data_IF_659755413146
#
_entry.id   IF_659755413146
#
_cell.length_a   1.000
_cell.length_b   1.000
_cell.length_c   1.000
_cell.angle_alpha   90.00
_cell.angle_beta   90.00
_cell.angle_gamma   90.00
#
_symmetry.space_group_name_H-M   'P 1'
#
loop_
_entity.id
_entity.type
_entity.pdbx_description
1 polymer ?
2 non-polymer ?
#
# COMPACT_ATOMS: atom_id res chain seq x y z
N UNK A 22 -3.73 -19.07 -8.48
CA UNK A 22 -2.33 -19.47 -8.79
C UNK A 22 -1.81 -18.65 -9.97
N UNK A 23 -0.80 -17.81 -9.74
CA UNK A 23 -0.19 -16.97 -10.80
C UNK A 23 0.18 -15.62 -10.23
N UNK A 24 1.12 -14.92 -10.87
CA UNK A 24 1.60 -13.60 -10.36
C UNK A 24 1.10 -12.50 -11.28
N UNK A 25 0.08 -11.77 -10.88
CA UNK A 25 -0.33 -10.62 -11.71
C UNK A 25 0.80 -9.59 -11.67
N UNK A 26 0.99 -8.80 -12.71
CA UNK A 26 1.91 -7.67 -12.72
C UNK A 26 1.83 -6.90 -11.39
N UNK A 27 0.60 -6.68 -10.91
CA UNK A 27 0.41 -5.91 -9.70
C UNK A 27 1.19 -6.51 -8.53
N UNK A 28 1.05 -7.83 -8.40
CA UNK A 28 1.66 -8.57 -7.31
C UNK A 28 3.17 -8.47 -7.44
N UNK A 29 3.62 -8.60 -8.69
CA UNK A 29 5.03 -8.62 -9.04
C UNK A 29 5.67 -7.31 -8.62
N UNK A 30 5.01 -6.20 -8.94
CA UNK A 30 5.55 -4.89 -8.63
C UNK A 30 5.71 -4.76 -7.12
N UNK A 31 4.63 -5.05 -6.40
CA UNK A 31 4.62 -4.99 -4.94
C UNK A 31 5.81 -5.75 -4.34
N UNK A 32 5.99 -7.00 -4.81
CA UNK A 32 7.04 -7.87 -4.34
C UNK A 32 8.39 -7.21 -4.59
N UNK A 33 8.48 -6.43 -5.67
CA UNK A 33 9.70 -5.70 -5.96
C UNK A 33 9.91 -4.70 -4.84
N UNK A 34 8.79 -4.07 -4.49
CA UNK A 34 8.79 -3.01 -3.51
C UNK A 34 9.21 -3.60 -2.18
N UNK A 35 8.63 -4.75 -1.84
CA UNK A 35 9.05 -5.47 -0.66
C UNK A 35 10.54 -5.79 -0.73
N UNK A 36 10.99 -6.37 -1.85
CA UNK A 36 12.37 -6.78 -1.97
C UNK A 36 13.26 -5.59 -1.64
N UNK A 37 12.86 -4.44 -2.19
CA UNK A 37 13.50 -3.16 -1.93
C UNK A 37 13.51 -2.85 -0.44
N UNK A 38 12.30 -2.88 0.16
CA UNK A 38 12.09 -2.52 1.55
C UNK A 38 12.95 -3.38 2.46
N UNK A 39 12.83 -4.70 2.31
CA UNK A 39 13.67 -5.62 3.06
C UNK A 39 15.14 -5.44 2.70
N UNK A 40 15.41 -5.01 1.46
CA UNK A 40 16.77 -5.00 0.95
C UNK A 40 17.25 -6.43 0.73
N UNK A 41 16.39 -7.24 0.13
CA UNK A 41 16.79 -8.58 -0.26
C UNK A 41 16.65 -8.69 -1.78
N UNK A 42 17.16 -9.78 -2.36
CA UNK A 42 17.05 -10.04 -3.81
C UNK A 42 15.60 -10.33 -4.06
N UNK A 43 15.08 -10.05 -5.25
CA UNK A 43 13.63 -10.22 -5.55
C UNK A 43 13.33 -11.72 -5.63
N UNK A 44 14.35 -12.55 -5.80
CA UNK A 44 14.17 -14.02 -5.79
C UNK A 44 13.83 -14.42 -4.36
N UNK A 45 14.46 -13.79 -3.38
CA UNK A 45 14.28 -14.17 -1.96
C UNK A 45 12.98 -13.55 -1.47
N UNK A 46 12.67 -12.31 -1.81
CA UNK A 46 11.40 -11.68 -1.50
C UNK A 46 10.23 -12.55 -1.96
N UNK A 47 10.23 -12.97 -3.22
CA UNK A 47 9.11 -13.74 -3.73
C UNK A 47 9.05 -15.12 -3.08
N UNK A 48 10.23 -15.67 -2.78
CA UNK A 48 10.29 -16.98 -2.10
C UNK A 48 9.59 -16.85 -0.75
N UNK A 49 9.88 -15.80 0.02
CA UNK A 49 9.32 -15.54 1.33
C UNK A 49 7.82 -15.28 1.22
N UNK A 50 7.43 -14.47 0.24
CA UNK A 50 6.03 -14.15 0.06
C UNK A 50 5.22 -15.39 -0.28
N UNK A 51 5.70 -16.21 -1.20
CA UNK A 51 4.88 -17.37 -1.62
C UNK A 51 4.85 -18.35 -0.44
N UNK A 52 5.91 -18.38 0.36
CA UNK A 52 5.97 -19.27 1.54
C UNK A 52 4.97 -18.79 2.57
N UNK A 53 4.81 -17.48 2.70
CA UNK A 53 3.90 -16.89 3.71
C UNK A 53 2.46 -17.02 3.23
N UNK A 54 2.22 -16.91 1.93
CA UNK A 54 0.85 -16.91 1.38
C UNK A 54 0.21 -18.28 1.61
N UNK A 55 1.00 -19.34 1.65
CA UNK A 55 0.51 -20.70 1.84
C UNK A 55 0.41 -21.01 3.33
N UNK A 56 1.47 -20.60 4.06
CA UNK A 56 1.60 -20.86 5.49
C UNK A 56 0.43 -20.22 6.25
N UNK A 57 -0.09 -19.09 5.74
CA UNK A 57 -1.18 -18.33 6.36
C UNK A 57 -2.47 -18.49 5.58
N UNK A 58 -2.39 -18.87 4.30
CA UNK A 58 -3.60 -19.00 3.50
C UNK A 58 -4.26 -17.64 3.29
N UNK A 59 -3.42 -16.70 2.84
CA UNK A 59 -3.81 -15.34 2.53
C UNK A 59 -3.57 -15.14 1.04
N UNK A 60 -3.85 -13.94 0.52
CA UNK A 60 -3.42 -13.59 -0.82
C UNK A 60 -1.91 -13.39 -0.83
N UNK A 61 -1.33 -13.43 -2.03
CA UNK A 61 0.08 -13.14 -2.17
C UNK A 61 0.30 -11.68 -1.78
N UNK A 62 -0.61 -10.81 -2.20
CA UNK A 62 -0.53 -9.40 -1.87
C UNK A 62 -0.46 -9.28 -0.36
N UNK A 63 -1.38 -9.96 0.33
CA UNK A 63 -1.47 -9.89 1.78
C UNK A 63 -0.19 -10.43 2.41
N UNK A 64 0.45 -11.40 1.75
CA UNK A 64 1.69 -11.95 2.27
C UNK A 64 2.80 -10.91 2.15
N UNK A 65 2.83 -10.22 1.01
CA UNK A 65 3.83 -9.18 0.84
C UNK A 65 3.58 -8.06 1.84
N UNK A 66 2.31 -7.67 1.99
CA UNK A 66 1.93 -6.61 2.92
C UNK A 66 2.36 -6.98 4.34
N UNK A 67 2.27 -8.26 4.68
CA UNK A 67 2.65 -8.72 6.00
C UNK A 67 4.15 -8.60 6.21
N UNK A 68 4.89 -8.83 5.13
CA UNK A 68 6.33 -8.67 5.20
C UNK A 68 6.65 -7.20 5.45
N UNK A 69 5.89 -6.35 4.76
CA UNK A 69 6.13 -4.89 4.80
C UNK A 69 5.68 -4.29 6.12
N UNK A 70 4.62 -4.81 6.75
CA UNK A 70 4.22 -4.33 8.06
C UNK A 70 5.28 -4.75 9.08
N UNK A 71 5.74 -6.01 9.02
CA UNK A 71 6.73 -6.51 9.96
C UNK A 71 7.99 -5.65 9.88
N UNK A 72 8.50 -5.42 8.67
CA UNK A 72 9.62 -4.51 8.47
C UNK A 72 9.31 -3.16 9.10
N UNK A 73 8.16 -2.57 8.74
CA UNK A 73 7.80 -1.24 9.18
C UNK A 73 7.86 -1.14 10.71
N UNK A 74 7.42 -2.21 11.39
CA UNK A 74 7.40 -2.28 12.85
C UNK A 74 8.78 -2.64 13.41
N UNK A 75 9.75 -2.96 12.54
CA UNK A 75 11.08 -3.35 12.99
C UNK A 75 11.09 -4.67 13.75
N UNK A 76 10.13 -5.56 13.44
CA UNK A 76 9.95 -6.82 14.13
C UNK A 76 10.16 -8.00 13.18
N UNK A 77 9.95 -9.22 13.68
CA UNK A 77 9.98 -10.43 12.85
C UNK A 77 8.56 -10.62 12.38
N UNK A 78 8.31 -11.48 11.41
CA UNK A 78 7.03 -11.66 10.76
C UNK A 78 6.11 -12.41 11.71
N UNK A 79 6.64 -13.41 12.42
CA UNK A 79 5.84 -14.13 13.39
C UNK A 79 5.32 -13.09 14.40
N UNK A 80 6.24 -12.31 14.98
CA UNK A 80 5.89 -11.39 16.05
C UNK A 80 4.75 -10.49 15.57
N UNK A 81 4.86 -9.95 14.35
CA UNK A 81 3.80 -9.12 13.82
C UNK A 81 2.48 -9.89 13.78
N UNK A 82 2.53 -11.12 13.26
CA UNK A 82 1.33 -11.92 13.05
C UNK A 82 0.69 -12.25 14.40
N UNK A 83 1.54 -12.52 15.39
CA UNK A 83 1.07 -12.88 16.71
C UNK A 83 0.26 -11.71 17.24
N UNK A 84 0.79 -10.50 17.02
CA UNK A 84 0.17 -9.27 17.48
C UNK A 84 -1.15 -9.02 16.74
N UNK A 85 -1.09 -9.11 15.42
CA UNK A 85 -2.30 -9.02 14.61
C UNK A 85 -3.39 -9.94 15.17
N UNK A 86 -3.04 -11.19 15.45
CA UNK A 86 -4.07 -12.18 15.84
C UNK A 86 -4.63 -11.82 17.21
N UNK A 87 -3.84 -11.16 18.06
CA UNK A 87 -4.37 -10.72 19.37
C UNK A 87 -5.36 -9.58 19.10
N UNK A 88 -5.19 -8.82 18.01
CA UNK A 88 -6.08 -7.70 17.65
C UNK A 88 -7.26 -8.23 16.84
N UNK A 89 -7.09 -9.35 16.12
CA UNK A 89 -8.16 -9.95 15.35
C UNK A 89 -9.26 -10.44 16.29
N UNK A 90 -8.85 -11.16 17.34
CA UNK A 90 -9.77 -11.77 18.30
C UNK A 90 -10.35 -10.69 19.21
N UNK A 91 -9.48 -9.81 19.73
CA UNK A 91 -9.86 -8.74 20.65
C UNK A 91 -10.88 -7.79 20.02
N UNK A 92 -10.72 -7.42 18.74
CA UNK A 92 -11.58 -6.41 18.12
C UNK A 92 -12.54 -7.02 17.11
N UNK A 93 -12.36 -8.30 16.79
CA UNK A 93 -13.21 -8.96 15.80
C UNK A 93 -13.04 -8.33 14.41
N UNK A 94 -11.78 -8.24 13.98
CA UNK A 94 -11.42 -7.69 12.68
C UNK A 94 -10.79 -8.83 11.88
N UNK A 95 -10.53 -8.58 10.59
CA UNK A 95 -9.80 -9.53 9.77
C UNK A 95 -8.32 -9.35 10.05
N UNK A 96 -7.55 -10.41 9.78
CA UNK A 96 -6.11 -10.33 9.95
C UNK A 96 -5.57 -9.07 9.29
N UNK A 97 -5.87 -8.87 8.00
CA UNK A 97 -5.27 -7.77 7.28
C UNK A 97 -5.58 -6.47 8.02
N UNK A 98 -6.83 -6.35 8.49
CA UNK A 98 -7.26 -5.15 9.17
C UNK A 98 -6.40 -4.94 10.41
N UNK A 99 -6.08 -6.05 11.08
CA UNK A 99 -5.26 -6.04 12.27
C UNK A 99 -3.85 -5.57 11.93
N UNK A 100 -3.39 -5.97 10.75
CA UNK A 100 -2.08 -5.58 10.31
C UNK A 100 -2.09 -4.08 10.03
N UNK A 101 -3.13 -3.62 9.33
CA UNK A 101 -3.29 -2.21 9.01
C UNK A 101 -3.24 -1.37 10.28
N UNK A 102 -3.95 -1.82 11.31
CA UNK A 102 -3.99 -1.11 12.57
C UNK A 102 -2.56 -0.92 13.05
N UNK A 103 -1.84 -2.03 13.15
CA UNK A 103 -0.49 -2.02 13.69
C UNK A 103 0.35 -1.01 12.92
N UNK A 104 0.21 -1.07 11.60
CA UNK A 104 0.96 -0.21 10.70
C UNK A 104 0.59 1.24 10.95
N UNK A 105 -0.71 1.54 10.96
CA UNK A 105 -1.17 2.91 11.13
C UNK A 105 -0.57 3.46 12.42
N UNK A 106 -0.85 2.76 13.53
CA UNK A 106 -0.36 3.13 14.85
C UNK A 106 1.15 3.38 14.83
N UNK A 107 1.92 2.50 14.19
CA UNK A 107 3.35 2.72 14.05
C UNK A 107 3.59 4.09 13.43
N UNK A 108 3.10 4.24 12.20
CA UNK A 108 3.28 5.45 11.41
C UNK A 108 3.02 6.69 12.27
N UNK A 109 1.86 6.70 12.92
CA UNK A 109 1.45 7.82 13.77
C UNK A 109 2.48 7.98 14.89
N UNK A 110 2.92 6.86 15.47
CA UNK A 110 3.71 6.88 16.70
C UNK A 110 2.82 6.96 17.94
N UNK A 111 1.67 6.25 17.90
CA UNK A 111 0.70 6.25 18.98
C UNK A 111 0.52 4.82 19.49
N UNK A 112 -0.57 4.60 20.24
CA UNK A 112 -1.01 3.27 20.62
C UNK A 112 -2.06 2.77 19.63
N UNK A 113 -2.25 1.45 19.61
CA UNK A 113 -3.22 0.80 18.74
C UNK A 113 -4.64 1.24 19.10
N UNK A 114 -4.90 1.46 20.40
CA UNK A 114 -6.25 1.81 20.81
C UNK A 114 -6.58 3.16 20.20
N UNK A 115 -5.61 4.09 20.28
CA UNK A 115 -5.76 5.44 19.75
C UNK A 115 -6.00 5.35 18.25
N UNK A 116 -5.07 4.70 17.54
CA UNK A 116 -5.21 4.49 16.11
C UNK A 116 -6.62 3.99 15.81
N UNK A 117 -7.03 2.89 16.47
CA UNK A 117 -8.33 2.25 16.25
C UNK A 117 -9.48 3.23 16.48
N UNK A 118 -9.36 4.07 17.51
CA UNK A 118 -10.36 5.09 17.80
C UNK A 118 -10.46 6.05 16.61
N UNK A 119 -9.31 6.58 16.19
CA UNK A 119 -9.30 7.60 15.15
C UNK A 119 -9.88 7.01 13.86
N UNK A 120 -9.55 5.75 13.57
CA UNK A 120 -9.96 5.14 12.31
C UNK A 120 -11.47 4.94 12.29
N UNK A 121 -12.03 4.48 13.41
CA UNK A 121 -13.48 4.24 13.49
C UNK A 121 -14.14 5.61 13.57
N UNK A 122 -13.38 6.66 13.90
CA UNK A 122 -13.90 8.05 13.93
C UNK A 122 -14.01 8.53 12.48
N UNK A 123 -13.06 8.17 11.63
CA UNK A 123 -13.05 8.57 10.20
C UNK A 123 -14.07 7.72 9.46
N UNK A 124 -14.17 6.44 9.80
CA UNK A 124 -15.03 5.48 9.14
C UNK A 124 -16.48 5.96 9.23
N UNK A 125 -16.88 6.34 10.44
CA UNK A 125 -18.25 6.79 10.66
C UNK A 125 -18.45 8.15 10.00
N UNK A 126 -17.52 9.09 10.25
CA UNK A 126 -17.61 10.47 9.79
C UNK A 126 -17.76 10.56 8.27
N UNK A 127 -17.15 9.63 7.52
CA UNK A 127 -17.00 9.76 6.08
C UNK A 127 -17.79 8.68 5.33
N UNK A 128 -18.14 7.58 6.01
CA UNK A 128 -18.87 6.46 5.41
C UNK A 128 -17.96 5.54 4.58
N UNK A 129 -16.74 5.33 5.08
CA UNK A 129 -15.73 4.58 4.34
C UNK A 129 -15.47 3.25 5.05
N UNK A 130 -14.63 2.42 4.43
CA UNK A 130 -14.12 1.22 5.05
C UNK A 130 -13.20 1.59 6.21
N UNK A 131 -13.10 0.68 7.18
CA UNK A 131 -12.11 0.83 8.24
C UNK A 131 -10.74 0.92 7.58
N UNK A 132 -10.58 0.11 6.54
CA UNK A 132 -9.32 0.00 5.83
C UNK A 132 -9.01 1.35 5.21
N UNK A 133 -10.02 1.94 4.57
CA UNK A 133 -9.88 3.25 3.96
C UNK A 133 -9.46 4.25 5.03
N UNK A 134 -10.17 4.22 6.16
CA UNK A 134 -9.94 5.17 7.24
C UNK A 134 -8.48 5.13 7.70
N UNK A 135 -7.97 3.92 7.91
CA UNK A 135 -6.59 3.72 8.30
C UNK A 135 -5.66 4.35 7.27
N UNK A 136 -5.96 4.09 6.00
CA UNK A 136 -5.08 4.48 4.92
C UNK A 136 -5.05 6.00 4.85
N UNK A 137 -6.22 6.61 5.04
CA UNK A 137 -6.31 8.06 5.14
C UNK A 137 -5.38 8.53 6.25
N UNK A 138 -5.50 7.90 7.42
CA UNK A 138 -4.62 8.26 8.51
C UNK A 138 -3.16 8.15 8.05
N UNK A 139 -2.80 7.07 7.37
CA UNK A 139 -1.39 6.86 6.98
C UNK A 139 -0.97 7.88 5.94
N UNK A 140 -1.86 8.23 5.01
CA UNK A 140 -1.54 9.23 3.99
C UNK A 140 -1.15 10.53 4.70
N UNK A 141 -1.97 10.95 5.67
CA UNK A 141 -1.72 12.15 6.44
C UNK A 141 -0.29 12.16 6.99
N UNK A 142 0.17 11.01 7.48
CA UNK A 142 1.50 10.90 8.06
C UNK A 142 2.52 11.32 7.01
N UNK A 143 2.39 10.74 5.81
CA UNK A 143 3.36 10.88 4.74
C UNK A 143 3.35 12.30 4.17
N UNK A 144 2.14 12.87 4.04
CA UNK A 144 1.95 14.21 3.50
C UNK A 144 2.37 15.28 4.51
N UNK A 145 2.49 14.91 5.79
CA UNK A 145 2.79 15.87 6.83
C UNK A 145 1.67 16.89 6.97
N UNK A 146 0.42 16.42 6.85
CA UNK A 146 -0.76 17.26 6.97
C UNK A 146 -1.69 16.71 8.06
N UNK A 147 -2.78 17.44 8.32
CA UNK A 147 -3.87 16.95 9.15
C UNK A 147 -4.75 16.01 8.33
N UNK A 148 -5.47 15.12 9.02
CA UNK A 148 -6.36 14.15 8.40
C UNK A 148 -7.53 14.89 7.76
N UNK A 149 -7.86 16.07 8.29
CA UNK A 149 -8.89 16.88 7.67
C UNK A 149 -8.41 17.30 6.29
N UNK A 150 -7.17 17.79 6.20
CA UNK A 150 -6.62 18.34 4.97
C UNK A 150 -6.42 17.24 3.93
N UNK A 151 -5.92 16.08 4.38
CA UNK A 151 -5.73 14.93 3.52
C UNK A 151 -7.05 14.49 2.88
N UNK A 152 -8.13 14.40 3.68
CA UNK A 152 -9.44 14.06 3.14
C UNK A 152 -9.89 15.11 2.12
N UNK A 153 -9.61 16.38 2.43
CA UNK A 153 -9.94 17.51 1.57
C UNK A 153 -9.34 17.25 0.19
N UNK A 154 -8.01 17.09 0.17
CA UNK A 154 -7.28 16.94 -1.07
C UNK A 154 -7.81 15.74 -1.84
N UNK A 155 -8.03 14.62 -1.13
CA UNK A 155 -8.47 13.39 -1.77
C UNK A 155 -9.85 13.56 -2.40
N UNK A 156 -10.72 14.33 -1.73
CA UNK A 156 -12.06 14.59 -2.24
C UNK A 156 -11.99 15.56 -3.42
N UNK A 157 -10.98 16.43 -3.41
CA UNK A 157 -10.76 17.34 -4.52
C UNK A 157 -10.41 16.52 -5.77
N UNK A 158 -9.42 15.62 -5.67
CA UNK A 158 -9.03 14.79 -6.79
C UNK A 158 -10.20 13.91 -7.24
N UNK A 159 -10.84 13.24 -6.28
CA UNK A 159 -11.90 12.30 -6.61
C UNK A 159 -12.84 12.96 -7.61
N UNK A 160 -13.15 14.24 -7.36
CA UNK A 160 -14.13 14.98 -8.14
C UNK A 160 -13.49 15.45 -9.45
N UNK A 161 -12.28 16.02 -9.35
CA UNK A 161 -11.56 16.59 -10.48
C UNK A 161 -11.33 15.53 -11.57
N UNK A 162 -11.03 14.28 -11.18
CA UNK A 162 -10.63 13.24 -12.12
C UNK A 162 -11.68 12.13 -12.26
N UNK A 163 -12.76 12.19 -11.47
CA UNK A 163 -13.79 11.15 -11.50
C UNK A 163 -13.25 9.79 -11.03
N UNK A 164 -12.22 9.82 -10.18
CA UNK A 164 -11.54 8.62 -9.68
C UNK A 164 -12.15 8.28 -8.33
N UNK A 165 -11.88 7.06 -7.86
CA UNK A 165 -12.31 6.62 -6.54
C UNK A 165 -11.44 7.28 -5.47
N UNK A 166 -11.93 7.25 -4.23
CA UNK A 166 -11.24 7.93 -3.14
C UNK A 166 -9.88 7.26 -2.98
N UNK A 167 -9.91 5.93 -3.06
CA UNK A 167 -8.71 5.12 -2.98
C UNK A 167 -7.68 5.62 -3.99
N UNK A 168 -8.15 5.80 -5.22
CA UNK A 168 -7.25 6.29 -6.24
C UNK A 168 -6.72 7.63 -5.76
N UNK A 169 -7.64 8.52 -5.38
CA UNK A 169 -7.29 9.88 -5.00
C UNK A 169 -6.16 9.87 -3.97
N UNK A 170 -6.35 9.12 -2.88
CA UNK A 170 -5.33 9.07 -1.84
C UNK A 170 -4.04 8.47 -2.39
N UNK A 171 -4.18 7.44 -3.22
CA UNK A 171 -3.03 6.79 -3.82
C UNK A 171 -2.21 7.84 -4.55
N UNK A 172 -2.87 8.51 -5.50
CA UNK A 172 -2.23 9.56 -6.27
C UNK A 172 -1.50 10.50 -5.32
N UNK A 173 -2.18 10.87 -4.23
CA UNK A 173 -1.61 11.83 -3.31
C UNK A 173 -0.24 11.32 -2.87
N UNK A 174 -0.24 10.11 -2.29
CA UNK A 174 0.97 9.56 -1.70
C UNK A 174 2.04 9.38 -2.78
N UNK A 175 1.63 8.97 -3.98
CA UNK A 175 2.59 8.73 -5.04
C UNK A 175 3.24 10.07 -5.39
N UNK A 176 2.41 11.12 -5.46
CA UNK A 176 2.90 12.46 -5.73
C UNK A 176 3.95 12.83 -4.68
N UNK A 177 3.67 12.43 -3.43
CA UNK A 177 4.58 12.62 -2.31
C UNK A 177 5.89 11.85 -2.52
N UNK A 178 5.80 10.53 -2.73
CA UNK A 178 6.99 9.69 -2.82
C UNK A 178 7.91 10.24 -3.91
N UNK A 179 7.32 10.74 -5.00
CA UNK A 179 8.06 11.22 -6.16
C UNK A 179 8.69 12.58 -5.86
N UNK A 180 8.09 13.32 -4.92
CA UNK A 180 8.51 14.69 -4.63
C UNK A 180 8.13 15.64 -5.76
N UNK A 181 6.89 15.48 -6.26
CA UNK A 181 6.39 16.23 -7.40
C UNK A 181 4.97 16.70 -7.10
N UNK A 182 4.48 17.62 -7.92
CA UNK A 182 3.13 18.10 -7.73
C UNK A 182 2.20 16.95 -8.08
N UNK A 183 1.02 16.96 -7.46
CA UNK A 183 -0.03 16.02 -7.80
C UNK A 183 -0.36 16.11 -9.30
N UNK A 184 -0.24 17.29 -9.91
CA UNK A 184 -0.59 17.43 -11.31
C UNK A 184 0.36 16.57 -12.12
N UNK A 185 1.67 16.73 -11.86
CA UNK A 185 2.72 16.05 -12.61
C UNK A 185 2.60 14.54 -12.41
N UNK A 186 2.23 14.14 -11.19
CA UNK A 186 2.02 12.75 -10.85
C UNK A 186 0.93 12.13 -11.74
N UNK A 187 -0.23 12.79 -11.78
CA UNK A 187 -1.31 12.39 -12.65
C UNK A 187 -0.82 12.28 -14.10
N UNK A 188 -0.16 13.34 -14.60
CA UNK A 188 0.32 13.37 -15.97
C UNK A 188 1.06 12.06 -16.28
N UNK A 189 2.11 11.78 -15.51
CA UNK A 189 2.95 10.62 -15.71
C UNK A 189 2.16 9.32 -15.58
N UNK A 190 1.21 9.29 -14.64
CA UNK A 190 0.40 8.11 -14.42
C UNK A 190 -0.47 7.87 -15.65
N UNK A 191 -1.18 8.91 -16.05
CA UNK A 191 -2.02 8.81 -17.21
C UNK A 191 -1.15 8.48 -18.43
N UNK A 192 0.01 9.12 -18.53
CA UNK A 192 0.93 8.92 -19.66
C UNK A 192 1.37 7.46 -19.72
N UNK A 193 1.42 6.79 -18.57
CA UNK A 193 1.87 5.38 -18.51
C UNK A 193 0.68 4.48 -18.83
N UNK A 194 -0.53 4.96 -18.60
CA UNK A 194 -1.75 4.18 -18.86
C UNK A 194 -2.03 4.21 -20.36
N UNK A 195 -1.62 5.27 -21.06
CA UNK A 195 -1.81 5.40 -22.50
C UNK A 195 -0.70 4.63 -23.20
N UNK A 196 0.55 4.91 -22.80
CA UNK A 196 1.75 4.36 -23.43
C UNK A 196 1.76 2.83 -23.32
N UNK A 197 1.35 2.27 -22.17
CA UNK A 197 1.58 0.85 -21.87
C UNK A 197 0.30 0.04 -21.75
N UNK A 198 -0.85 0.70 -21.64
CA UNK A 198 -2.13 0.01 -21.71
C UNK A 198 -2.47 -0.66 -20.39
N UNK A 199 -2.02 -0.02 -19.30
CA UNK A 199 -2.28 -0.50 -17.95
C UNK A 199 -3.46 0.31 -17.40
N UNK A 200 -3.97 -0.13 -16.25
CA UNK A 200 -4.98 0.63 -15.53
C UNK A 200 -4.30 1.77 -14.78
N UNK A 201 -5.12 2.60 -14.14
CA UNK A 201 -4.57 3.67 -13.34
C UNK A 201 -3.88 3.07 -12.12
N UNK A 202 -4.56 2.12 -11.48
CA UNK A 202 -3.99 1.42 -10.35
C UNK A 202 -2.55 1.00 -10.65
N UNK A 203 -2.41 0.20 -11.73
CA UNK A 203 -1.13 -0.35 -12.16
C UNK A 203 -0.11 0.78 -12.33
N UNK A 204 -0.43 1.80 -13.13
CA UNK A 204 0.46 2.92 -13.40
C UNK A 204 1.01 3.53 -12.10
N UNK A 205 0.10 3.77 -11.15
CA UNK A 205 0.50 4.35 -9.88
C UNK A 205 1.51 3.43 -9.21
N UNK A 206 1.17 2.14 -9.18
CA UNK A 206 2.01 1.10 -8.60
C UNK A 206 3.41 1.19 -9.19
N UNK A 207 3.45 1.14 -10.53
CA UNK A 207 4.68 1.16 -11.31
C UNK A 207 5.53 2.37 -10.96
N UNK A 208 4.88 3.55 -10.95
CA UNK A 208 5.54 4.80 -10.64
C UNK A 208 6.21 4.71 -9.27
N UNK A 209 5.43 4.38 -8.24
CA UNK A 209 5.96 4.30 -6.89
C UNK A 209 7.07 3.24 -6.78
N UNK A 210 6.83 2.02 -7.28
CA UNK A 210 7.86 0.99 -7.24
C UNK A 210 9.15 1.50 -7.88
N UNK A 211 9.06 2.06 -9.08
CA UNK A 211 10.23 2.57 -9.76
C UNK A 211 10.95 3.63 -8.92
N UNK A 212 10.18 4.43 -8.18
CA UNK A 212 10.74 5.52 -7.36
C UNK A 212 11.44 4.90 -6.16
N UNK A 213 10.84 3.85 -5.61
CA UNK A 213 11.39 3.17 -4.43
C UNK A 213 12.63 2.39 -4.87
N UNK A 214 12.59 1.82 -6.07
CA UNK A 214 13.71 1.01 -6.60
C UNK A 214 14.80 1.98 -7.08
N UNK A 215 14.47 3.25 -7.29
CA UNK A 215 15.42 4.21 -7.84
C UNK A 215 15.81 3.88 -9.29
N UNK A 216 14.83 3.43 -10.08
CA UNK A 216 15.05 3.07 -11.47
C UNK A 216 14.02 3.80 -12.30
N UNK A 217 14.15 3.64 -13.62
CA UNK A 217 13.13 4.04 -14.56
C UNK A 217 11.88 3.19 -14.36
N UNK A 218 10.81 3.65 -15.01
CA UNK A 218 9.57 2.92 -15.08
C UNK A 218 9.74 1.67 -15.95
N UNK A 219 10.57 1.79 -17.00
CA UNK A 219 10.75 0.72 -17.95
C UNK A 219 11.51 -0.44 -17.30
N UNK A 220 12.52 -0.09 -16.49
CA UNK A 220 13.33 -1.06 -15.77
C UNK A 220 12.43 -1.79 -14.78
N UNK A 221 11.66 -1.02 -14.03
CA UNK A 221 10.82 -1.58 -13.00
C UNK A 221 9.85 -2.60 -13.61
N UNK A 222 9.25 -2.24 -14.74
CA UNK A 222 8.25 -3.08 -15.37
C UNK A 222 8.90 -4.34 -15.91
N UNK A 223 10.06 -4.19 -16.56
CA UNK A 223 10.72 -5.36 -17.10
C UNK A 223 11.00 -6.33 -15.95
N UNK A 224 11.38 -5.78 -14.79
CA UNK A 224 11.69 -6.60 -13.63
C UNK A 224 10.42 -7.29 -13.16
N UNK A 225 9.35 -6.50 -13.04
CA UNK A 225 8.05 -7.02 -12.67
C UNK A 225 7.63 -8.13 -13.63
N UNK A 226 7.89 -7.95 -14.92
CA UNK A 226 7.40 -8.92 -15.93
C UNK A 226 8.13 -10.25 -15.77
N UNK A 227 9.36 -10.21 -15.27
CA UNK A 227 10.13 -11.45 -15.03
C UNK A 227 9.37 -12.31 -14.02
N UNK A 228 8.62 -11.69 -13.11
CA UNK A 228 7.86 -12.41 -12.06
C UNK A 228 6.43 -12.64 -12.54
N UNK A 229 5.91 -11.84 -13.46
CA UNK A 229 4.49 -11.89 -13.88
C UNK A 229 4.21 -13.14 -14.68
N UNK A 230 3.23 -13.95 -14.28
CA UNK A 230 2.79 -15.16 -15.00
C UNK A 230 1.34 -14.95 -15.35
N UNK A 231 0.52 -14.45 -14.43
CA UNK A 231 -0.90 -14.10 -14.66
C UNK A 231 -0.96 -12.84 -15.52
N UNK A 232 -2.15 -12.49 -16.03
CA UNK A 232 -2.28 -11.33 -16.95
C UNK A 232 -3.11 -10.20 -16.32
N UNK A 233 -2.48 -9.33 -15.53
CA UNK A 233 -3.10 -8.12 -15.01
C UNK A 233 -3.35 -7.12 -16.12
X LIG B 1 3.08 -0.54 -2.91
X LIG B 1 1.25 3.31 -3.34
X LIG B 1 1.26 3.70 -0.89
X LIG B 1 1.54 0.48 0.10
X LIG B 1 -0.98 0.53 -1.97
X LIG B 1 -2.38 0.24 -2.38
X LIG B 1 -1.84 -2.15 1.46
X LIG B 1 -4.49 -0.75 -1.75
X LIG B 1 7.04 1.71 2.47
X LIG B 1 6.15 2.26 1.51
X LIG B 1 4.78 2.50 2.31
X LIG B 1 3.88 1.41 2.64
X LIG B 1 3.49 0.63 1.40
X LIG B 1 3.68 1.47 0.16
X LIG B 1 2.48 1.09 -0.61
X LIG B 1 2.20 1.61 -1.93
X LIG B 1 2.44 0.81 -3.05
X LIG B 1 2.12 1.30 -4.32
X LIG B 1 1.53 2.54 -4.45
X LIG B 1 1.57 2.85 -2.08
X LIG B 1 1.18 3.06 -5.81
X LIG B 1 -0.34 0.05 -0.35
X LIG B 1 -1.12 2.42 1.09
X LIG B 1 0.16 -2.75 -0.86
X LIG B 1 -3.16 -0.43 -1.46
X LIG B 1 -2.50 -0.69 -0.28
X LIG B 1 -2.97 -1.76 0.59
X LIG B 1 -4.05 -1.23 1.47
X LIG B 1 -5.03 -0.40 -2.99
X LIG B 1 -4.23 0.28 -3.92
X LIG B 1 -2.90 0.60 -3.63
X LIG B 1 2.08 0.18 1.31
X LIG B 1 1.45 -0.55 2.39
X LIG B 1 0.60 0.10 3.28
X LIG B 1 0.33 1.56 3.15
X LIG B 1 0.00 -0.61 4.31
X LIG B 1 0.24 -1.97 4.45
X LIG B 1 1.07 -2.62 3.56
X LIG B 1 1.68 -1.92 2.53
X LIG B 1 2.59 -2.65 1.57
X LIG B 1 -0.42 -2.73 5.56
X LIG B 1 4.98 1.21 -0.56
X LIG B 1 6.14 1.21 0.30
X LIG B 1 6.45 3.51 0.90
#
# INVERSE_FOLDING_TARGET
GHHHHHHGSGSGENLYFQGGGSGVSLGQALLILSVAALLGTTVEEAVKRALWLKTKLGVSLEQAARTLSVAAYLGTTVEEAVKRALKLKTKLGVSLEQALLILFAAAALGTTVEEAVKRALKLKTKLGVSLEQALLILWTAVELGTTVEEAVKRALKLKTKLGVSLGQAQAILVVAAELGTTVEEAVYRALKLKTKLGVSLGQALLILEVAAKLGTTVEEAVKRALKLTTKLG
A1IR7 C10 C13 C15 C17 C21 C22 C26 C28 O01 S02 N03 C04 C05 C06 N07 C08 C09 C11 C12 C14 C16 RU18 CL19 CL20 C23 O24 C25 C27 C29 C30 C31 N32 C33 C34 C35 C36 C37 C38 C39 C40 C41 C42 N43 O44
#
